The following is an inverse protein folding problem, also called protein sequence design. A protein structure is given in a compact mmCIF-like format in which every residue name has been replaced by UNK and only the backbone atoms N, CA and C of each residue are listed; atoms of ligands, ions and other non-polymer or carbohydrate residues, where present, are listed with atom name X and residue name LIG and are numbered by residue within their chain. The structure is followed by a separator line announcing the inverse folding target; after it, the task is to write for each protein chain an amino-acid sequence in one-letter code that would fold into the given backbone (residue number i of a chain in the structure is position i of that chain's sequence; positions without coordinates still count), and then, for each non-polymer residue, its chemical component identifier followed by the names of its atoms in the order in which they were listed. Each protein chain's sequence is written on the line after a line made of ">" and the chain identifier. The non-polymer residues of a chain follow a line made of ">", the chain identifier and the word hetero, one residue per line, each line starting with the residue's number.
data_IF_310050251184
#
_entry.id   IF_310050251184
#
_cell.length_a   1.000
_cell.length_b   1.000
_cell.length_c   1.000
_cell.angle_alpha   90.00
_cell.angle_beta   90.00
_cell.angle_gamma   90.00
#
_symmetry.space_group_name_H-M   'P 1'
#
loop_
_entity.id
_entity.type
_entity.pdbx_description
1 polymer ?
#
# COMPACT_ATOMS: atom_id res chain seq x y z
N UNK A 1 -2.50 25.04 -23.34
CA UNK A 1 -1.87 23.75 -22.53
C UNK A 1 -2.33 22.31 -23.01
N UNK A 2 -1.65 21.67 -23.74
CA UNK A 2 -2.16 20.37 -24.30
C UNK A 2 -2.50 19.62 -22.79
N UNK A 3 -3.33 19.19 -23.10
CA UNK A 3 -3.84 17.98 -22.07
C UNK A 3 -3.51 16.50 -22.37
N UNK A 4 -2.08 16.27 -21.96
CA UNK A 4 -1.69 14.83 -21.58
C UNK A 4 -2.72 13.99 -21.46
N UNK A 5 -3.18 13.08 -22.27
CA UNK A 5 -3.83 11.93 -21.49
C UNK A 5 -3.27 10.95 -20.63
N UNK A 6 -3.70 10.61 -19.49
CA UNK A 6 -3.09 9.48 -18.61
C UNK A 6 -2.21 8.71 -19.42
N UNK A 7 -1.40 8.32 -18.78
CA UNK A 7 -0.07 7.37 -19.45
C UNK A 7 -1.24 6.00 -19.37
N UNK A 8 -0.79 5.33 -20.42
CA UNK A 8 -1.52 3.78 -20.61
C UNK A 8 -1.39 2.94 -19.22
N UNK A 9 -1.89 1.89 -19.20
CA UNK A 9 -1.78 1.02 -17.54
C UNK A 9 -0.77 0.05 -18.33
N UNK A 10 0.16 0.34 -17.40
CA UNK A 10 1.51 -0.98 -17.84
C UNK A 10 1.61 -1.67 -16.42
N UNK A 11 1.79 -2.92 -17.39
CA UNK A 11 1.63 -4.00 -16.25
C UNK A 11 2.83 -4.21 -15.86
N UNK A 12 3.77 -4.41 -14.98
CA UNK A 12 4.78 -4.38 -13.75
C UNK A 12 4.66 -5.93 -13.28
N UNK A 13 5.78 -6.19 -13.17
CA UNK A 13 6.35 -6.96 -11.93
C UNK A 13 6.23 -6.32 -10.44
N UNK A 14 5.97 -7.57 -9.45
CA UNK A 14 6.26 -6.33 -8.07
C UNK A 14 7.29 -5.60 -8.40
N UNK A 15 8.73 -6.41 -8.48
CA UNK A 15 9.97 -5.86 -8.72
C UNK A 15 10.40 -4.81 -9.42
N UNK A 16 9.89 -4.53 -10.44
CA UNK A 16 9.60 -3.11 -11.47
C UNK A 16 8.80 -2.52 -10.69
N UNK A 17 7.37 -2.71 -9.93
CA UNK A 17 6.74 -1.93 -9.43
C UNK A 17 7.80 -1.17 -8.00
N UNK A 18 8.37 -1.87 -6.94
CA UNK A 18 9.04 -1.42 -5.83
C UNK A 18 10.27 -0.72 -6.64
N UNK A 19 10.67 -1.15 -7.73
CA UNK A 19 12.03 -0.30 -7.20
C UNK A 19 11.46 0.67 -8.19
N UNK A 20 10.83 1.13 -8.37
CA UNK A 20 10.40 2.53 -9.39
C UNK A 20 11.11 3.37 -8.22
N UNK A 21 10.86 4.63 -8.84
CA UNK A 21 11.52 5.92 -8.01
C UNK A 21 11.02 6.08 -7.36
N UNK A 22 11.35 7.06 -5.99
CA UNK A 22 11.01 6.75 -4.52
C UNK A 22 8.91 6.95 -4.20
N UNK A 23 8.55 5.77 -3.99
CA UNK A 23 7.54 5.85 -3.19
C UNK A 23 6.88 6.43 -2.40
N UNK A 24 5.83 7.53 -2.18
CA UNK A 24 5.85 7.96 -1.20
C UNK A 24 3.82 7.75 -0.92
N UNK A 25 3.81 7.40 0.79
CA UNK A 25 2.54 7.03 0.82
C UNK A 25 2.10 8.74 1.76
N UNK A 26 1.42 9.39 0.89
CA UNK A 26 1.25 10.55 1.11
C UNK A 26 0.32 10.87 2.84
N UNK A 27 0.49 11.89 3.66
CA UNK A 27 -0.04 12.12 4.35
C UNK A 27 -2.00 11.61 4.83
N UNK A 28 -2.68 11.82 3.87
CA UNK A 28 -4.22 11.63 3.37
C UNK A 28 -4.12 10.17 3.07
N UNK A 29 -3.50 9.31 2.84
CA UNK A 29 -3.81 8.08 2.74
C UNK A 29 -3.91 7.25 4.68
N UNK A 30 -4.98 6.27 4.27
CA UNK A 30 -5.71 5.62 5.49
C UNK A 30 -4.25 5.01 6.12
N UNK A 31 -4.44 4.69 7.62
CA UNK A 31 -3.38 3.63 8.09
C UNK A 31 -3.35 2.37 7.39
N UNK A 32 -2.52 1.37 7.38
CA UNK A 32 -2.54 -0.25 7.10
C UNK A 32 -3.80 -0.75 8.03
N UNK A 33 -4.18 -1.52 6.97
CA UNK A 33 -5.73 -1.95 7.93
C UNK A 33 -5.80 -3.58 7.94
N UNK A 34 -5.07 -4.22 6.67
CA UNK A 34 -4.99 -5.55 6.32
C UNK A 34 -5.08 -5.93 7.77
N UNK A 35 -6.13 -7.03 7.94
CA UNK A 35 -5.76 -8.26 8.95
C UNK A 35 -5.13 -9.60 8.54
N UNK A 36 -5.37 -10.47 9.39
CA UNK A 36 -4.53 -12.03 9.00
C UNK A 36 -5.41 -12.61 7.88
N UNK A 37 -6.84 -12.25 7.81
CA UNK A 37 -7.44 -12.65 6.60
C UNK A 37 -6.98 -12.39 5.22
N UNK A 38 -6.76 -11.20 5.26
CA UNK A 38 -6.40 -10.35 4.01
C UNK A 38 -5.23 -10.73 3.61
N UNK A 39 -4.09 -11.00 4.62
CA UNK A 39 -2.45 -10.67 4.63
C UNK A 39 -2.86 -12.95 4.08
N UNK A 40 -3.17 -13.63 4.76
CA UNK A 40 -3.87 -15.14 4.55
C UNK A 40 -3.79 -15.51 2.78
N UNK A 41 -5.30 -14.48 2.46
CA UNK A 41 -5.06 -14.66 0.93
C UNK A 41 -4.65 -13.92 0.55
N UNK A 42 -3.78 -13.36 0.12
CA UNK A 42 -2.53 -12.75 -0.62
C UNK A 42 -1.74 -14.02 -0.54
N UNK A 43 -1.15 -14.76 0.85
CA UNK A 43 -0.46 -15.67 0.30
C UNK A 43 -0.53 -17.09 0.00
N UNK A 44 -2.06 -17.52 0.04
CA UNK A 44 -2.84 -18.51 -0.69
C UNK A 44 -2.61 -17.98 -1.83
N UNK A 45 -2.89 -17.20 -2.55
CA UNK A 45 -3.06 -16.66 -3.96
C UNK A 45 -1.76 -16.76 -4.53
N UNK A 46 -0.15 -15.75 -3.64
CA UNK A 46 1.06 -16.29 -4.18
C UNK A 46 1.60 -17.54 -4.59
N UNK A 47 1.05 -18.87 -3.17
CA UNK A 47 1.24 -19.93 -3.05
C UNK A 47 0.53 -21.06 -4.07
N UNK A 48 -0.73 -20.70 -4.07
CA UNK A 48 -1.18 -21.71 -5.32
C UNK A 48 -1.36 -21.13 -6.51
N UNK A 49 -1.00 -19.68 -6.77
CA UNK A 49 -0.71 -19.09 -8.50
C UNK A 49 0.92 -19.16 -8.98
N UNK A 50 1.11 -18.57 -8.22
CA UNK A 50 2.44 -18.52 -8.56
C UNK A 50 3.61 -20.20 -8.04
N UNK A 51 3.58 -20.91 -7.06
CA UNK A 51 4.18 -22.28 -7.09
C UNK A 51 3.50 -23.45 -7.43
N UNK A 52 2.00 -23.43 -7.52
CA UNK A 52 1.25 -24.71 -8.47
C UNK A 52 1.00 -24.63 -9.75
N UNK A 53 1.18 -23.31 -10.34
CA UNK A 53 0.26 -23.46 -12.10
C UNK A 53 1.58 -22.58 -12.68
N UNK A 54 2.89 -22.45 -12.35
CA UNK A 54 3.66 -22.39 -13.09
C UNK A 54 4.52 -23.52 -13.57
N UNK A 55 4.58 -25.01 -12.85
CA UNK A 55 4.54 -26.52 -13.30
C UNK A 55 3.30 -26.48 -14.28
N UNK A 56 2.62 -26.05 -14.41
CA UNK A 56 1.80 -26.94 -15.43
C UNK A 56 1.37 -25.64 -16.41
N UNK A 57 1.90 -23.94 -16.46
CA UNK A 57 1.87 -23.16 -17.51
C UNK A 57 2.42 -21.68 -16.71
N UNK A 58 4.04 -22.23 -17.32
CA UNK A 58 5.13 -20.75 -17.49
C UNK A 58 4.89 -19.65 -17.71
N UNK A 59 3.66 -19.30 -18.46
CA UNK A 59 3.78 -18.30 -19.21
C UNK A 59 2.47 -17.54 -18.38
N UNK A 60 1.82 -18.43 -16.97
CA UNK A 60 0.85 -17.59 -16.78
C UNK A 60 0.90 -16.55 -15.22
N UNK A 61 0.94 -15.41 -15.27
CA UNK A 61 1.23 -14.03 -13.93
C UNK A 61 -0.36 -14.29 -13.61
N UNK A 62 0.30 -13.27 -11.89
CA UNK A 62 -1.00 -13.43 -11.18
C UNK A 62 -0.97 -12.21 -10.85
N UNK A 63 -2.36 -11.44 -11.20
CA UNK A 63 -2.63 -9.84 -11.64
C UNK A 63 -2.87 -9.78 -10.23
N UNK A 64 -2.12 -8.68 -9.16
CA UNK A 64 -2.51 -8.00 -7.59
C UNK A 64 -3.26 -6.80 -8.02
N UNK A 65 -4.01 -6.56 -9.03
CA UNK A 65 -4.82 -5.64 -9.67
C UNK A 65 -4.02 -4.02 -9.92
N UNK A 66 -4.41 -2.80 -9.72
CA UNK A 66 -4.74 -1.55 -10.05
C UNK A 66 -4.09 -0.77 -9.00
N UNK A 67 -2.73 -0.21 -9.18
CA UNK A 67 -2.47 1.29 -8.55
C UNK A 67 -2.45 2.24 -8.91
N UNK A 68 -2.76 3.81 -8.29
CA UNK A 68 -2.71 4.95 -9.08
C UNK A 68 -1.44 5.50 -8.45
N UNK A 69 -1.00 6.03 -8.96
CA UNK A 69 0.19 6.68 -8.79
C UNK A 69 -0.12 8.76 -9.41
N UNK A 70 0.62 9.15 -8.82
CA UNK A 70 0.93 10.70 -8.76
C UNK A 70 2.27 11.18 -8.95
N UNK A 71 2.59 11.71 -9.83
CA UNK A 71 4.16 12.24 -10.27
C UNK A 71 4.07 13.51 -9.80
N UNK A 72 4.70 13.58 -8.41
CA UNK A 72 4.95 14.76 -7.47
C UNK A 72 6.36 14.97 -8.01
N UNK A 73 7.03 15.61 -8.19
CA UNK A 73 8.63 16.34 -9.15
C UNK A 73 9.05 14.73 -9.00
N UNK A 74 10.01 14.64 -8.01
CA UNK A 74 10.56 13.34 -8.32
C UNK A 74 10.07 12.25 -7.45
N UNK A 75 9.51 12.03 -6.95
CA UNK A 75 8.95 10.99 -6.51
C UNK A 75 7.57 10.52 -6.83
N UNK A 76 6.91 9.59 -6.33
CA UNK A 76 5.62 8.99 -6.76
C UNK A 76 4.67 8.85 -5.77
N UNK A 77 3.76 9.54 -5.77
CA UNK A 77 2.82 9.54 -4.47
C UNK A 77 1.81 8.62 -4.87
N UNK A 78 1.32 7.42 -3.95
CA UNK A 78 0.92 5.95 -3.85
C UNK A 78 -0.88 6.80 -3.87
N UNK A 79 -1.22 6.64 -4.58
CA UNK A 79 -2.84 7.21 -4.47
C UNK A 79 -3.70 6.06 -3.99
N UNK A 80 -3.57 4.94 -4.83
CA UNK A 80 -4.52 3.93 -4.79
C UNK A 80 -3.30 2.65 -4.64
N UNK A 81 -3.91 1.44 -3.98
CA UNK A 81 -3.11 0.15 -3.69
C UNK A 81 -1.91 0.50 -2.79
N UNK A 82 -1.97 1.44 -1.44
CA UNK A 82 -1.00 1.18 -0.46
C UNK A 82 -1.13 0.18 0.49
N UNK A 83 -2.02 -0.81 0.65
CA UNK A 83 -2.65 -2.08 1.26
C UNK A 83 -2.10 -2.82 0.79
N UNK A 84 -1.70 -3.25 -0.47
CA UNK A 84 -1.01 -4.40 -0.91
C UNK A 84 0.75 -3.69 -1.18
N UNK A 85 0.72 -2.47 -1.69
CA UNK A 85 2.42 -2.77 -1.15
C UNK A 85 3.08 -2.25 -0.30
N UNK A 86 2.53 -1.87 0.73
CA UNK A 86 2.93 -2.15 2.05
C UNK A 86 2.66 -4.02 2.47
N UNK A 87 2.11 -4.63 2.24
CA UNK A 87 2.13 -6.19 2.40
C UNK A 87 3.25 -6.74 1.38
N UNK A 88 3.63 -6.18 0.14
CA UNK A 88 4.83 -6.38 0.11
C UNK A 88 6.27 -6.30 0.11
N UNK A 89 6.09 -5.16 0.60
CA UNK A 89 7.15 -5.03 1.25
C UNK A 89 7.35 -5.49 3.08
N UNK A 90 6.41 -6.05 2.96
CA UNK A 90 6.44 -6.64 4.85
C UNK A 90 6.78 -8.13 3.95
N UNK A 91 5.89 -8.76 2.94
CA UNK A 91 6.58 -10.09 2.46
C UNK A 91 8.17 -10.30 2.28
N UNK A 92 8.75 -9.28 1.44
CA UNK A 92 10.18 -9.15 0.76
C UNK A 92 10.82 -9.13 1.69
N UNK A 93 10.75 -8.51 3.18
CA UNK A 93 11.22 -7.75 4.64
C UNK A 93 11.55 -9.46 5.30
N UNK A 94 10.22 -9.92 5.21
CA UNK A 94 9.93 -11.73 5.77
C UNK A 94 10.91 -12.53 4.95
N UNK A 95 10.89 -12.39 3.85
CA UNK A 95 11.74 -13.04 2.82
C UNK A 95 13.78 -13.09 3.20
N UNK A 96 13.76 -11.55 3.01
CA UNK A 96 15.09 -11.21 3.86
C UNK A 96 15.54 -11.81 5.02
N UNK A 97 14.87 -11.51 5.85
CA UNK A 97 15.05 -12.24 7.23
C UNK A 97 15.22 -13.99 7.16
N UNK A 98 14.34 -14.69 6.43
CA UNK A 98 14.28 -15.84 6.41
C UNK A 98 15.54 -16.13 5.86
N UNK A 99 15.86 -15.99 5.31
CA UNK A 99 17.33 -16.38 4.25
C UNK A 99 17.90 -16.05 5.01
N UNK A 100 18.37 -14.38 5.98
CA UNK A 100 19.47 -14.64 7.17
C UNK A 100 19.57 -15.56 8.28
N UNK A 101 18.05 -16.06 8.30
CA UNK A 101 17.94 -16.90 9.87
C UNK A 101 18.33 -18.48 9.12
N UNK A 102 18.66 -18.82 7.67
CA UNK A 102 18.67 -20.07 7.05
C UNK A 102 20.51 -19.63 6.79
N UNK A 103 21.19 -18.94 6.98
CA UNK A 103 22.77 -18.61 6.47
C UNK A 103 22.63 -18.48 4.68
N UNK A 104 21.50 -17.88 4.44
CA UNK A 104 21.27 -17.62 2.48
C UNK A 104 21.70 -16.31 2.64
N UNK A 105 22.93 -15.81 2.83
CA UNK A 105 23.33 -14.21 3.02
C UNK A 105 22.94 -13.44 1.82
N UNK A 106 23.95 -14.06 0.49
CA UNK A 106 23.75 -13.75 -1.07
C UNK A 106 21.71 -12.86 -1.34
N UNK A 107 20.82 -14.29 -0.93
CA UNK A 107 19.46 -14.15 -1.30
C UNK A 107 18.85 -13.36 -0.33
N UNK A 108 19.38 -13.00 1.13
CA UNK A 108 18.97 -12.14 2.14
C UNK A 108 19.30 -10.86 1.21
N UNK A 109 20.46 -10.50 1.19
CA UNK A 109 21.22 -9.49 0.38
C UNK A 109 20.14 -8.87 -0.97
N UNK A 110 19.86 -9.67 -1.49
CA UNK A 110 19.02 -10.03 -3.02
C UNK A 110 17.73 -9.05 -2.30
N UNK A 111 17.39 -9.79 -1.34
CA UNK A 111 15.95 -8.99 -1.30
C UNK A 111 16.16 -7.96 -0.32
N UNK A 112 17.03 -7.18 0.45
CA UNK A 112 16.93 -6.19 0.49
C UNK A 112 17.40 -5.13 -0.59
N UNK A 113 18.53 -5.69 -1.24
CA UNK A 113 18.29 -4.82 -2.21
C UNK A 113 17.00 -4.04 -3.01
N UNK A 114 16.16 -4.81 -3.46
CA UNK A 114 14.70 -5.16 -3.73
C UNK A 114 13.93 -3.43 -2.82
N UNK A 115 14.61 -3.34 -1.61
CA UNK A 115 13.42 -2.38 -0.95
C UNK A 115 14.67 -1.05 -0.11
N UNK A 116 15.61 -1.34 -0.09
CA UNK A 116 16.75 -0.68 -0.34
C UNK A 116 18.00 -0.11 -0.85
N UNK A 117 17.75 1.11 -1.43
CA UNK A 117 19.11 1.91 -2.52
C UNK A 117 20.55 1.74 -1.43
N UNK A 118 21.50 1.06 -1.90
CA UNK A 118 22.27 0.54 -0.92
C UNK A 118 23.31 1.66 -1.52
N UNK A 119 23.54 2.25 -2.58
CA UNK A 119 24.47 3.37 -2.93
C UNK A 119 23.91 4.98 -2.58
N UNK A 120 22.69 5.08 -2.54
CA UNK A 120 21.79 6.50 -1.81
C UNK A 120 21.53 6.14 -0.19
N UNK A 121 22.09 5.27 0.14
CA UNK A 121 21.53 4.61 1.60
C UNK A 121 20.05 4.95 1.63
N UNK A 122 19.23 4.91 1.42
CA UNK A 122 17.65 5.06 1.58
C UNK A 122 16.88 4.22 0.71
N UNK A 123 15.52 4.22 1.77
CA UNK A 123 14.42 3.38 1.00
C UNK A 123 13.72 3.64 -0.25
N UNK A 124 13.13 2.98 -0.84
CA UNK A 124 12.16 2.87 -2.24
C UNK A 124 11.19 3.47 -2.09
N UNK A 125 10.72 3.21 -0.69
CA UNK A 125 9.28 4.09 -0.23
C UNK A 125 9.19 4.52 1.16
N UNK A 126 8.42 5.41 0.77
CA UNK A 126 8.52 6.15 1.90
C UNK A 126 7.27 6.68 2.98
N UNK A 127 6.91 7.36 3.77
CA UNK A 127 5.95 8.10 4.63
C UNK A 127 5.81 9.43 4.72
N UNK A 128 5.15 9.85 4.44
CA UNK A 128 5.10 11.45 4.83
C UNK A 128 4.69 11.58 6.37
N UNK A 129 4.24 10.32 6.85
CA UNK A 129 3.61 10.63 8.56
C UNK A 129 5.31 10.41 9.19
N UNK A 130 5.90 11.42 9.49
CA UNK A 130 6.99 10.51 10.85
C UNK A 130 7.22 9.66 11.25
N UNK A 131 5.68 9.23 12.17
CA UNK A 131 6.15 8.09 12.76
C UNK A 131 5.78 6.91 11.99
N UNK A 132 5.43 6.30 10.98
CA UNK A 132 4.85 5.78 9.87
C UNK A 132 6.65 5.79 9.10
N UNK A 133 7.19 6.69 8.91
CA UNK A 133 8.43 6.39 8.20
C UNK A 133 9.38 5.92 8.93
N UNK A 134 9.31 6.29 10.13
CA UNK A 134 9.97 5.35 11.27
C UNK A 134 10.12 3.76 11.42
N UNK A 135 8.53 3.56 11.38
CA UNK A 135 8.36 1.76 11.37
C UNK A 135 8.70 1.48 10.47
N UNK A 136 8.36 2.27 9.24
CA UNK A 136 8.44 1.77 7.83
C UNK A 136 10.26 1.11 7.51
N UNK A 137 11.03 2.17 8.05
CA UNK A 137 12.25 2.01 7.86
C UNK A 137 12.63 1.16 8.96
N UNK A 138 12.31 0.94 10.11
CA UNK A 138 13.08 -0.29 10.96
C UNK A 138 12.43 -1.71 9.82
N UNK A 139 11.32 -1.83 9.31
CA UNK A 139 10.71 -2.87 8.28
C UNK A 139 12.08 -3.32 7.12
N UNK A 140 11.93 -2.12 6.33
CA UNK A 140 12.76 -2.16 5.20
C UNK A 140 14.26 -2.40 5.68
N UNK A 141 14.83 -1.92 6.72
CA UNK A 141 16.48 -2.14 7.22
C UNK A 141 16.47 -2.41 8.74
N UNK A 142 16.96 -3.62 9.21
CA UNK A 142 17.41 -4.34 9.73
C UNK A 142 18.32 -3.79 10.88
N UNK A 143 19.03 -2.52 10.60
CA UNK A 143 20.23 -1.94 11.44
C UNK A 143 19.40 -0.61 11.39
N UNK A 144 17.69 -0.58 11.72
CA UNK A 144 17.41 0.97 11.85
C UNK A 144 16.45 0.50 13.32
N UNK A 145 17.05 0.94 14.23
CA UNK A 145 15.72 0.91 15.47
C UNK A 145 14.93 1.90 15.49
N UNK A 146 13.91 1.56 15.89
CA UNK A 146 13.16 2.53 15.90
C UNK A 146 12.51 2.62 17.77
N UNK A 147 12.30 3.73 18.29
CA UNK A 147 12.45 3.64 19.26
C UNK A 147 10.75 3.57 20.04
N UNK A 148 10.08 4.32 19.11
CA UNK A 148 8.31 4.18 19.26
C UNK A 148 7.63 4.09 17.56
N UNK A 149 7.14 2.69 17.66
CA UNK A 149 6.21 2.13 16.75
C UNK A 149 4.93 2.62 16.30
N UNK A 150 4.64 3.59 15.41
CA UNK A 150 3.49 4.16 15.14
C UNK A 150 2.41 3.13 15.06
N UNK A 151 1.05 3.48 16.07
CA UNK A 151 0.20 2.26 15.94
C UNK A 151 -0.49 2.06 14.30
N UNK A 152 0.00 2.85 13.20
CA UNK A 152 -0.56 2.67 11.83
C UNK A 152 0.48 1.96 11.68
N UNK A 153 1.37 1.43 11.71
CA UNK A 153 2.28 -0.01 10.83
C UNK A 153 2.62 -0.75 12.30
N UNK A 154 2.15 -0.97 13.30
CA UNK A 154 1.91 -2.21 13.94
C UNK A 154 0.97 -3.04 13.55
N UNK A 155 0.10 -2.67 13.02
CA UNK A 155 -0.56 -3.72 12.27
C UNK A 155 0.27 -4.48 10.86
N UNK A 156 0.57 -3.65 10.33
CA UNK A 156 2.06 -3.97 9.17
C UNK A 156 2.87 -5.16 9.80
N UNK A 157 3.31 -4.43 11.26
CA UNK A 157 4.94 -5.43 11.46
C UNK A 157 3.59 -6.68 11.90
N UNK A 158 2.79 -7.23 12.23
CA UNK A 158 2.16 -7.83 12.79
C UNK A 158 1.97 -9.00 11.23
N UNK A 159 1.68 -8.35 10.12
CA UNK A 159 1.75 -8.82 8.99
C UNK A 159 2.82 -9.62 8.34
N UNK A 160 4.09 -8.84 8.72
CA UNK A 160 5.49 -9.08 8.41
C UNK A 160 5.56 -10.58 9.00
N UNK A 161 5.42 -10.48 10.48
CA UNK A 161 5.38 -11.63 11.35
C UNK A 161 4.90 -12.81 10.98
N UNK A 162 3.76 -12.51 10.65
CA UNK A 162 2.66 -13.50 10.23
C UNK A 162 3.24 -14.26 8.94
N UNK A 163 3.80 -13.62 7.72
CA UNK A 163 4.33 -13.42 6.68
C UNK A 163 5.48 -14.72 6.85
N UNK A 164 6.58 -14.15 7.88
CA UNK A 164 7.58 -15.02 8.17
C UNK A 164 7.43 -16.47 8.67
N UNK A 165 6.53 -16.38 9.26
CA UNK A 165 6.35 -17.81 10.35
C UNK A 165 5.11 -18.44 9.23
N UNK A 166 4.68 -17.98 8.08
CA UNK A 166 3.89 -18.90 6.88
C UNK A 166 5.25 -19.04 5.81
N UNK A 167 6.30 -18.12 5.97
CA UNK A 167 7.30 -19.28 4.61
C UNK A 167 8.15 -19.77 5.24
N UNK A 168 8.44 -19.48 7.06
CA UNK A 168 9.37 -20.74 7.43
C UNK A 168 8.10 -22.49 7.68
N UNK A 169 6.98 -22.31 7.99
CA UNK A 169 6.39 -23.35 7.72
C UNK A 169 6.15 -24.11 6.67
N UNK A 170 6.29 -23.46 5.34
CA UNK A 170 6.48 -23.85 4.07
C UNK A 170 7.64 -24.43 3.88
N UNK A 171 8.28 -23.75 4.37
CA UNK A 171 9.76 -24.44 3.64
C UNK A 171 10.11 -25.68 5.02
N UNK A 172 9.68 -25.73 6.08
CA UNK A 172 9.85 -26.54 6.63
C UNK A 172 9.05 -28.00 5.97
N UNK A 173 7.53 -27.55 5.65
CA UNK A 173 7.11 -29.07 4.69
C UNK A 173 8.62 -29.62 3.47
N UNK A 174 8.50 -28.33 3.00
CA UNK A 174 9.74 -28.95 2.08
C UNK A 174 11.20 -29.80 2.20
N UNK A 175 11.76 -29.03 3.63
CA UNK A 175 13.09 -29.85 4.47
C UNK A 175 12.10 -31.43 4.39
N UNK A 176 10.96 -31.47 4.70
CA UNK A 176 10.54 -32.91 5.17
C UNK A 176 10.55 -33.76 3.83
N UNK A 177 9.72 -33.05 3.26
CA UNK A 177 9.86 -33.57 1.28
C UNK A 177 10.40 -33.93 0.90
N UNK A 178 11.87 -33.07 0.36
CA UNK A 178 12.94 -33.32 0.10
C UNK A 178 14.17 -34.09 0.95
N UNK A 179 13.68 -34.43 2.13
CA UNK A 179 14.68 -35.02 2.99
C UNK A 179 16.27 -34.45 2.61
N UNK A 180 16.69 -33.15 2.47
CA UNK A 180 17.88 -32.93 2.05
C UNK A 180 17.87 -30.97 2.33
N UNK A 181 18.04 -30.10 3.04
CA UNK A 181 18.03 -28.84 3.71
C UNK A 181 18.80 -28.13 2.52
N UNK A 182 19.67 -28.47 1.84
CA UNK A 182 20.33 -27.70 0.58
C UNK A 182 19.15 -27.66 -0.70
N UNK A 183 18.42 -28.58 -1.08
CA UNK A 183 17.10 -28.72 -1.88
C UNK A 183 16.19 -27.93 -1.24
N UNK A 184 15.98 -27.83 -0.18
CA UNK A 184 14.99 -27.16 0.35
C UNK A 184 15.01 -25.58 0.45
N UNK A 185 16.33 -25.17 0.68
CA UNK A 185 17.11 -24.09 0.65
C UNK A 185 16.68 -23.06 -0.80
N UNK A 186 17.19 -23.68 -2.00
CA UNK A 186 17.53 -23.76 -3.39
C UNK A 186 16.04 -23.36 -3.81
N UNK A 187 15.17 -24.30 -2.98
CA UNK A 187 13.53 -24.16 -3.88
C UNK A 187 13.18 -23.10 -3.10
N UNK A 188 13.14 -22.37 -1.92
CA UNK A 188 12.87 -21.31 -1.45
C UNK A 188 13.35 -20.24 -1.88
N UNK A 189 14.30 -20.10 -2.05
CA UNK A 189 15.18 -18.82 -3.31
C UNK A 189 14.55 -18.75 -4.04
N UNK A 190 14.13 -20.04 -5.21
CA UNK A 190 13.51 -19.86 -6.36
C UNK A 190 12.11 -19.28 -5.88
N UNK A 191 10.91 -19.97 -4.78
CA UNK A 191 9.76 -19.39 -4.69
C UNK A 191 10.02 -17.75 -4.59
N UNK A 192 10.81 -17.21 -3.83
CA UNK A 192 10.94 -15.46 -3.85
C UNK A 192 11.23 -15.07 -5.23
N UNK A 193 12.37 -15.81 -5.92
CA UNK A 193 12.16 -15.55 -7.62
C UNK A 193 10.81 -15.33 -8.46
N UNK A 194 10.11 -16.50 -8.01
CA UNK A 194 8.67 -16.74 -8.60
C UNK A 194 8.25 -16.06 -8.95
N UNK A 195 7.61 -15.45 -7.64
CA UNK A 195 6.75 -14.63 -6.37
C UNK A 195 6.91 -13.04 -7.25
N UNK A 196 8.08 -13.07 -7.60
CA UNK A 196 8.64 -11.47 -8.18
C UNK A 196 8.20 -11.44 -9.55
N UNK A 197 8.60 -12.43 -10.18
CA UNK A 197 8.55 -12.00 -11.61
C UNK A 197 7.56 -12.66 -12.64
N UNK A 198 6.48 -13.54 -11.18
CA UNK A 198 5.13 -14.14 -12.11
C UNK A 198 3.96 -13.19 -11.26
N UNK A 199 4.32 -12.36 -10.03
CA UNK A 199 3.21 -11.59 -9.44
C UNK A 199 3.46 -9.72 -10.29
N UNK A 200 2.39 -9.73 -11.05
CA UNK A 200 1.98 -8.15 -11.54
C UNK A 200 1.03 -7.60 -10.97
N UNK A 201 1.49 -6.06 -10.68
CA UNK A 201 0.81 -4.80 -10.41
C UNK A 201 0.62 -3.69 -12.09
N UNK A 202 -0.81 -3.79 -12.42
CA UNK A 202 -0.59 -2.62 -13.13
C UNK A 202 -1.02 -1.33 -12.36
N UNK A 203 -0.12 0.02 -13.12
CA UNK A 203 -0.21 1.09 -12.41
C UNK A 203 -0.36 2.21 -13.21
N UNK A 204 -1.23 2.91 -13.00
CA UNK A 204 -1.40 4.25 -14.53
C UNK A 204 -0.51 5.26 -13.60
N UNK A 205 -0.04 6.44 -14.15
CA UNK A 205 0.90 7.41 -13.09
C UNK A 205 -0.17 8.75 -14.14
N UNK A 206 -0.70 9.68 -13.13
CA UNK A 206 -1.45 10.39 -13.22
C UNK A 206 -0.16 11.83 -13.34
N UNK A 207 0.16 13.17 -14.06
CA UNK A 207 -0.08 14.26 -14.51
C UNK A 207 -0.33 15.38 -13.23
N UNK A 208 -1.35 15.10 -12.44
CA UNK A 208 -2.14 16.27 -11.34
C UNK A 208 -2.74 15.65 -10.48
N UNK A 209 -2.52 15.48 -9.47
CA UNK A 209 -3.58 15.15 -8.18
C UNK A 209 -4.69 15.02 -8.47
N UNK A 210 -5.81 16.14 -9.07
CA UNK A 210 -7.15 15.91 -9.35
C UNK A 210 -7.24 15.17 -10.26
N UNK A 211 -6.74 14.55 -11.19
CA UNK A 211 -6.56 13.44 -12.34
C UNK A 211 -6.87 11.93 -11.66
N UNK A 212 -5.30 12.28 -10.94
CA UNK A 212 -5.59 11.12 -9.56
C UNK A 212 -6.66 10.32 -8.89
N UNK A 213 -7.40 11.84 -7.94
CA UNK A 213 -8.35 11.63 -7.58
C UNK A 213 -9.51 11.20 -8.16
N UNK A 214 -9.91 12.04 -9.48
CA UNK A 214 -11.22 11.73 -10.34
C UNK A 214 -11.08 10.04 -10.29
N UNK A 215 -9.55 9.63 -11.15
CA UNK A 215 -9.43 7.87 -11.13
C UNK A 215 -9.97 7.00 -10.08
N UNK A 216 -9.37 7.35 -8.67
CA UNK A 216 -9.35 6.52 -7.55
C UNK A 216 -10.48 6.54 -6.91
N UNK A 217 -11.87 7.93 -7.45
CA UNK A 217 -12.71 7.52 -7.18
C UNK A 217 -13.94 7.16 -7.99
N UNK A 218 -13.74 6.66 -9.43
CA UNK A 218 -14.38 6.05 -10.43
C UNK A 218 -13.78 4.35 -10.04
N UNK A 219 -12.67 4.05 -9.91
CA UNK A 219 -12.02 2.55 -9.59
C UNK A 219 -12.60 2.25 -8.34
N UNK A 220 -13.03 2.84 -7.61
CA UNK A 220 -13.43 2.40 -6.23
C UNK A 220 -15.23 2.26 -6.01
N UNK A 221 -16.01 3.02 -7.23
CA UNK A 221 -17.39 2.99 -7.23
C UNK A 221 -17.70 1.83 -7.46
N UNK A 222 -16.87 1.00 -8.07
CA UNK A 222 -17.32 -0.34 -8.55
C UNK A 222 -16.72 -1.77 -7.66
N UNK A 223 -15.98 -1.03 -6.26
CA UNK A 223 -15.24 -2.49 -5.40
C UNK A 223 -15.99 -1.59 -4.27
N UNK A 224 -14.83 -2.56 -3.35
CA UNK A 224 -15.30 -2.39 -1.63
C UNK A 224 -15.68 -0.91 -1.54
N UNK A 225 -16.63 -1.09 -0.54
CA UNK A 225 -17.08 0.52 -0.51
C UNK A 225 -16.22 1.14 0.28
N UNK A 226 -15.68 2.20 -0.03
CA UNK A 226 -14.92 3.46 0.73
C UNK A 226 -15.52 3.78 1.59
N UNK A 227 -15.02 3.86 2.43
CA UNK A 227 -15.66 4.41 4.13
C UNK A 227 -15.80 6.03 3.46
N UNK A 228 -16.85 6.74 4.01
CA UNK A 228 -17.45 8.50 3.93
C UNK A 228 -16.23 9.20 4.34
N UNK A 229 -15.62 8.64 4.95
CA UNK A 229 -14.14 9.53 5.50
C UNK A 229 -13.26 9.88 4.13
N UNK A 230 -12.96 8.78 3.85
CA UNK A 230 -12.24 8.48 2.33
C UNK A 230 -12.39 9.38 1.23
N UNK A 231 -13.87 9.45 1.23
CA UNK A 231 -14.43 10.55 -0.01
C UNK A 231 -15.04 11.26 0.09
N UNK A 232 -15.41 11.78 1.37
CA UNK A 232 -15.37 13.33 1.79
C UNK A 232 -13.93 13.96 1.84
N UNK A 233 -12.65 13.12 2.46
CA UNK A 233 -11.59 13.58 2.04
C UNK A 233 -10.91 14.25 0.70
N UNK A 234 -11.58 13.05 -0.48
CA UNK A 234 -11.22 13.21 -1.59
C UNK A 234 -12.28 14.70 -2.56
N UNK A 235 -13.08 14.74 -1.81
CA UNK A 235 -14.24 15.76 -2.29
C UNK A 235 -13.52 17.06 -1.57
N UNK A 236 -13.13 17.20 -0.44
CA UNK A 236 -12.05 18.23 0.19
C UNK A 236 -10.80 18.48 -0.71
N UNK A 237 -10.06 17.21 -1.29
CA UNK A 237 -9.18 17.67 -1.62
C UNK A 237 -9.41 18.51 -3.49
N UNK A 238 -9.84 17.66 -3.84
CA UNK A 238 -10.97 18.17 -5.02
C UNK A 238 -10.95 19.82 -5.13
N UNK A 239 -11.97 19.85 -3.98
CA UNK A 239 -12.18 21.46 -3.91
C UNK A 239 -11.25 22.43 -3.60
N UNK A 240 -9.86 21.64 -2.81
CA UNK A 240 -8.67 22.68 -2.22
C UNK A 240 -8.02 22.73 -3.48
N UNK A 241 -7.65 21.70 -4.41
CA UNK A 241 -6.84 21.97 -5.51
C UNK A 241 -7.37 22.70 -6.81
N UNK A 242 -8.75 22.67 -6.86
CA UNK A 242 -9.36 23.41 -7.78
C UNK A 242 -9.53 24.98 -7.75
N UNK A 243 -8.95 25.56 -6.05
CA UNK A 243 -8.75 26.70 -5.90
C UNK A 243 -7.74 27.40 -5.33
N UNK A 244 -6.69 26.83 -5.79
CA UNK A 244 -4.87 26.79 -5.55
C UNK A 244 -4.83 26.93 -4.06
N UNK A 245 -5.50 26.58 -2.97
CA UNK A 245 -5.46 26.35 -1.90
C UNK A 245 -4.25 25.67 -1.46
N UNK A 246 -2.98 25.99 -1.01
CA UNK A 246 -1.37 24.77 -0.54
C UNK A 246 -2.41 24.01 -0.18
N UNK A 247 -2.03 23.16 -0.71
CA UNK A 247 -2.00 21.32 -0.38
C UNK A 247 -1.47 21.33 0.60
N UNK A 248 0.00 21.73 1.11
CA UNK A 248 0.83 21.31 2.40
C UNK A 248 -0.19 21.70 3.50
N UNK A 249 -0.80 23.23 3.46
CA UNK A 249 -2.07 23.07 4.56
C UNK A 249 -2.84 22.56 4.61
N UNK A 250 -3.30 22.01 3.55
CA UNK A 250 -4.91 21.62 3.62
C UNK A 250 -4.29 19.97 4.47
N UNK A 251 -3.14 19.38 3.39
CA UNK A 251 -2.42 17.86 4.52
C UNK A 251 -2.43 18.31 5.86
N UNK A 252 -1.81 19.27 6.07
CA UNK A 252 -1.49 20.06 7.76
C UNK A 252 -2.76 19.41 8.59
N UNK A 253 -4.03 20.26 7.64
CA UNK A 253 -4.75 20.71 8.97
C UNK A 253 -5.95 18.83 9.09
N UNK A 254 -5.84 18.33 7.80
CA UNK A 254 -6.13 16.82 7.38
C UNK A 254 -5.83 15.87 8.15
N UNK A 255 -4.24 16.05 8.40
CA UNK A 255 -3.32 14.94 9.57
C UNK A 255 -3.66 15.44 10.92
N UNK A 256 -3.67 16.58 11.41
CA UNK A 256 -4.64 16.95 12.28
C UNK A 256 -5.54 16.48 12.83
N UNK A 257 -7.15 16.62 11.78
CA UNK A 257 -7.91 15.80 11.99
C UNK A 257 -7.84 14.51 12.27
N UNK A 258 -7.10 13.83 11.20
CA UNK A 258 -7.00 12.48 11.24
C UNK A 258 -6.15 11.53 12.77
N UNK A 259 -4.97 12.24 13.13
CA UNK A 259 -4.57 12.43 14.12
C UNK A 259 -5.97 12.70 15.73
N UNK A 260 -6.49 13.65 15.65
CA UNK A 260 -7.56 13.83 16.74
C UNK A 260 -8.90 12.70 16.70
N UNK A 261 -8.87 12.16 15.45
CA UNK A 261 -9.90 11.34 15.22
C UNK A 261 -9.84 9.57 15.58
N UNK A 262 -8.06 9.45 15.33
CA UNK A 262 -7.38 7.99 15.40
C UNK A 262 -8.16 7.01 16.60
N UNK A 263 -8.69 7.37 17.50
CA UNK A 263 -8.75 6.41 18.20
C UNK A 263 -10.33 5.54 17.65
N UNK A 264 -10.77 5.85 16.80
CA UNK A 264 -12.11 5.40 15.69
C UNK A 264 -11.79 6.00 14.58
N UNK A 265 -11.66 5.09 13.64
CA UNK A 265 -11.65 5.21 12.23
C UNK A 265 -13.25 5.32 12.06
N UNK A 266 -14.40 4.44 12.48
CA UNK A 266 -15.47 4.90 12.15
C UNK A 266 -16.16 5.90 12.79
N UNK A 267 -15.58 6.83 13.26
CA UNK A 267 -16.10 8.14 13.93
C UNK A 267 -16.33 9.57 12.88
N UNK A 268 -15.80 9.15 11.75
CA UNK A 268 -15.50 9.90 10.97
C UNK A 268 -16.95 10.33 10.14
N UNK A 269 -17.22 9.24 9.87
CA UNK A 269 -18.24 9.54 8.92
C UNK A 269 -19.14 9.46 9.76
N UNK A 270 -19.59 9.33 11.34
CA UNK A 270 -20.87 9.28 11.99
C UNK A 270 -20.30 11.05 12.48
N UNK A 271 -19.45 11.49 12.65
CA UNK A 271 -19.46 12.64 13.37
C UNK A 271 -19.62 13.79 11.78
N UNK A 272 -19.54 13.61 10.75
CA UNK A 272 -20.12 14.32 9.76
C UNK A 272 -21.64 13.99 9.54
N UNK A 273 -22.29 13.17 9.99
CA UNK A 273 -23.22 12.47 10.18
C UNK A 273 -24.43 13.45 11.10
N UNK A 274 -23.30 13.60 11.95
CA UNK A 274 -24.14 14.06 13.54
C UNK A 274 -24.09 15.60 12.54
N UNK A 275 -23.10 16.28 12.34
CA UNK A 275 -22.71 17.52 12.25
C UNK A 275 -24.15 18.00 11.42
N UNK A 276 -24.14 17.31 10.38
CA UNK A 276 -25.20 17.35 9.08
C UNK A 276 -26.34 17.41 9.91
N UNK A 277 -27.13 16.22 10.51
CA UNK A 277 -27.99 16.61 11.63
C UNK A 277 -28.56 17.79 12.34
N UNK A 278 -27.46 17.99 12.78
CA UNK A 278 -27.69 19.46 13.61
C UNK A 278 -28.04 20.38 12.98
N UNK A 279 -27.14 20.69 11.83
CA UNK A 279 -27.42 21.75 10.54
C UNK A 279 -28.59 21.47 10.12
N UNK A 280 -29.13 20.36 9.90
CA UNK A 280 -30.51 20.05 8.71
C UNK A 280 -31.41 19.41 9.67
N UNK A 281 -31.03 19.09 10.68
CA UNK A 281 -32.61 18.10 11.33
C UNK A 281 -32.85 16.75 10.93
N UNK A 282 -31.81 16.53 9.64
CA UNK A 282 -32.59 15.57 9.22
C UNK A 282 -31.23 14.20 9.01
N UNK A 283 -31.71 13.07 9.47
CA UNK A 283 -30.56 11.82 9.11
C UNK A 283 -29.91 12.35 7.37
N UNK A 284 -28.91 11.43 7.39
CA UNK A 284 -28.57 11.21 6.33
C UNK A 284 -27.52 9.81 6.11
N UNK A 285 -27.76 9.36 5.16
CA UNK A 285 -27.17 8.04 4.60
C UNK A 285 -25.73 8.15 4.16
N UNK A 286 -24.67 7.44 4.29
CA UNK A 286 -23.12 7.75 3.60
C UNK A 286 -22.65 8.39 2.88
N UNK A 287 -23.70 7.58 1.37
CA UNK A 287 -23.92 8.19 0.17
C UNK A 287 -24.41 9.10 0.06
N UNK A 288 -25.88 9.64 0.80
CA UNK A 288 -26.23 10.94 0.59
C UNK A 288 -25.58 11.75 1.67
N UNK A 289 -24.35 11.81 2.42
CA UNK A 289 -23.23 12.43 2.97
C UNK A 289 -22.21 12.93 1.83
N UNK A 290 -22.03 12.26 1.35
CA UNK A 290 -21.03 12.74 0.04
C UNK A 290 -21.68 13.49 -0.65
N UNK A 291 -22.96 13.14 -1.44
CA UNK A 291 -23.43 13.60 -2.30
C UNK A 291 -23.89 15.13 -1.54
N UNK A 292 -24.12 15.43 -0.50
CA UNK A 292 -24.39 16.70 -0.07
C UNK A 292 -23.14 17.26 0.46
N UNK A 293 -22.11 16.79 0.87
CA UNK A 293 -20.91 17.60 0.65
C UNK A 293 -20.43 18.17 -0.26
N UNK A 294 -20.18 17.14 -2.03
CA UNK A 294 -20.07 17.89 -2.81
C UNK A 294 -20.62 18.50 -3.14
N UNK A 295 -22.59 18.80 -3.31
CA UNK A 295 -23.10 19.60 -3.50
C UNK A 295 -22.91 21.32 -2.46
N UNK A 296 -22.42 21.27 -1.25
CA UNK A 296 -21.67 22.38 -0.82
C UNK A 296 -20.88 23.01 -1.18
N UNK A 297 -19.58 22.20 -1.64
CA UNK A 297 -18.27 22.52 -1.98
C UNK A 297 -18.71 23.03 -3.75
N UNK A 298 -19.32 22.65 -4.50
CA UNK A 298 -19.89 22.81 -5.59
C UNK A 298 -20.07 24.69 -5.61
N UNK A 299 -21.30 25.63 -5.15
CA UNK A 299 -21.71 26.21 -5.05
C UNK A 299 -20.94 27.82 -4.94
N UNK A 300 -19.33 27.41 -4.40
CA UNK A 300 -18.71 28.90 -3.70
C UNK A 300 -17.57 29.07 -5.01
N UNK A 301 -18.46 29.37 -6.46
CA UNK A 301 -18.33 29.56 -7.79
C UNK A 301 -17.93 31.27 -7.63
#
# INVERSE_FOLDING_TARGET
>A
MTRTAPQDPKGNTIKEFIERKSLYIPSFQRRYDWGNDEVMALWGDLTEHVLHIKNHNPQRVHYFGNSILYANEDRLDLIDGQQRTLTFVALISAFRDFFKGKGMDDDSRDARELLWHRHEQRSYIHSSNALDEASLLELVNPNFECNAMGPSLARLHKSYRWLLAAIEEAYQAEVNFQRDEEKAKKKAAKWFLDILDHSHVSSVTCDSLNEAFIMFKAHNSRGKDLDASDLVKVALMEFFTARTIDEARFMGLWGNFDTRCQQKPQEIGYMLGDYYKAKTGRMISSSGLISHWEEMLLPLN
#
